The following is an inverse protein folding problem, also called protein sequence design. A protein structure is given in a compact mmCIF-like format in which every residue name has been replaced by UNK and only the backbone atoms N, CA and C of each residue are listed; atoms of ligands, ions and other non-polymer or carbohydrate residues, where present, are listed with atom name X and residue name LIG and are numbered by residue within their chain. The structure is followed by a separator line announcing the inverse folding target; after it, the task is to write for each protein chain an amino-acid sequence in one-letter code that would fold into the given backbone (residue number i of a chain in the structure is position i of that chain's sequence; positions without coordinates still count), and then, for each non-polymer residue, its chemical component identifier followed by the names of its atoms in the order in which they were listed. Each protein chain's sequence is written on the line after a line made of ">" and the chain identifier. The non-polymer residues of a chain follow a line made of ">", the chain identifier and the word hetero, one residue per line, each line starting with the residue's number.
data_IF_068411450952
#
_entry.id   IF_068411450952
#
_cell.length_a   1.000
_cell.length_b   1.000
_cell.length_c   1.000
_cell.angle_alpha   90.00
_cell.angle_beta   90.00
_cell.angle_gamma   90.00
#
_symmetry.space_group_name_H-M   'P 1'
#
loop_
_entity.id
_entity.type
_entity.pdbx_description
1 polymer ?
#
# COMPACT_ATOMS: atom_id res chain seq x y z
N UNK A 1 18.39 12.95 -5.30
CA UNK A 1 19.00 11.38 -4.78
C UNK A 1 17.21 10.40 -4.83
N UNK A 2 17.38 9.31 -5.08
CA UNK A 2 15.89 9.24 -5.04
C UNK A 2 15.64 8.43 -3.65
N UNK A 3 14.06 8.54 -3.15
CA UNK A 3 13.58 7.97 -2.14
C UNK A 3 13.97 6.57 -1.93
N UNK A 4 14.85 5.93 -1.45
CA UNK A 4 14.69 4.45 -1.10
C UNK A 4 13.72 3.86 -0.11
N UNK A 5 12.68 2.66 -0.97
CA UNK A 5 11.81 2.23 -0.03
C UNK A 5 12.06 0.76 0.26
N UNK A 6 12.02 0.38 1.46
CA UNK A 6 12.01 -1.09 1.85
C UNK A 6 10.86 -1.53 2.08
N UNK A 7 10.81 -3.00 1.46
CA UNK A 7 9.64 -3.63 1.52
C UNK A 7 8.24 -3.24 0.77
N UNK A 8 7.38 -3.84 0.40
CA UNK A 8 6.67 -3.67 -0.97
C UNK A 8 5.13 -4.27 -0.55
N UNK A 9 4.78 -4.13 1.00
CA UNK A 9 3.40 -4.33 1.15
C UNK A 9 2.65 -3.11 1.07
N UNK A 10 1.53 -2.86 1.78
CA UNK A 10 0.73 -2.08 1.55
C UNK A 10 1.06 -0.76 1.75
N UNK A 11 1.94 -0.08 3.14
CA UNK A 11 2.58 1.08 3.35
C UNK A 11 3.86 1.25 2.25
N UNK A 12 4.47 0.18 1.99
CA UNK A 12 5.54 0.59 1.06
C UNK A 12 5.29 0.85 -0.38
N UNK A 13 3.84 0.32 -1.35
CA UNK A 13 3.80 0.50 -2.28
C UNK A 13 2.70 1.69 -2.23
N UNK A 14 1.79 2.25 -1.20
CA UNK A 14 1.53 3.53 -1.27
C UNK A 14 2.75 4.44 -1.07
N UNK A 15 3.44 4.76 -0.06
CA UNK A 15 4.98 5.47 0.21
C UNK A 15 5.71 5.59 -1.24
N UNK A 16 5.66 4.20 -2.36
CA UNK A 16 6.42 4.59 -3.45
C UNK A 16 5.42 5.42 -4.83
N UNK A 17 4.25 4.88 -4.53
CA UNK A 17 3.05 6.07 -5.54
C UNK A 17 3.08 7.38 -4.86
N UNK A 18 3.17 7.79 -3.82
CA UNK A 18 3.12 9.05 -3.17
C UNK A 18 4.16 10.13 -3.66
N UNK A 19 5.60 9.53 -3.19
CA UNK A 19 6.91 10.17 -3.61
C UNK A 19 6.95 9.88 -5.17
N UNK A 20 6.40 8.73 -5.83
CA UNK A 20 6.45 8.17 -7.64
C UNK A 20 6.01 9.93 -7.86
N UNK A 21 4.31 9.88 -7.26
CA UNK A 21 3.04 10.57 -8.39
C UNK A 21 3.86 12.62 -8.26
N UNK A 22 4.46 12.54 -6.92
CA UNK A 22 4.83 14.19 -7.05
C UNK A 22 6.14 14.59 -7.52
N UNK A 23 6.41 13.53 -8.35
CA UNK A 23 7.75 13.40 -9.21
C UNK A 23 9.22 13.30 -8.35
N UNK A 24 9.10 12.42 -7.61
CA UNK A 24 10.42 12.51 -6.67
C UNK A 24 10.48 10.62 -6.62
N UNK A 25 11.91 11.03 -8.02
CA UNK A 25 12.25 9.47 -7.90
C UNK A 25 12.32 8.20 -6.79
N UNK A 26 11.98 7.08 -7.15
CA UNK A 26 12.01 6.19 -6.15
C UNK A 26 12.83 4.77 -6.42
N UNK A 27 13.39 3.83 -5.31
CA UNK A 27 13.78 2.96 -5.46
C UNK A 27 12.89 2.16 -4.70
N UNK A 28 12.48 1.11 -5.05
CA UNK A 28 11.13 0.22 -4.32
C UNK A 28 12.11 -0.91 -3.95
N UNK A 29 12.63 -1.64 -3.14
CA UNK A 29 12.96 -2.91 -2.65
C UNK A 29 11.98 -3.62 -2.23
N UNK A 30 11.71 -5.28 -2.71
CA UNK A 30 11.02 -6.22 -2.70
C UNK A 30 11.92 -7.53 -2.64
N UNK A 31 11.61 -8.03 -1.27
CA UNK A 31 12.93 -9.64 -1.11
C UNK A 31 12.32 -10.57 -2.68
N UNK A 32 10.51 -10.75 -2.53
CA UNK A 32 9.77 -11.22 -3.07
C UNK A 32 10.01 -10.97 -5.14
N UNK A 33 9.84 -12.07 -5.55
CA UNK A 33 9.91 -13.61 -5.05
C UNK A 33 10.84 -14.46 -4.77
N UNK A 34 12.39 -13.83 -5.04
CA UNK A 34 13.37 -14.47 -4.23
C UNK A 34 13.65 -14.71 -3.27
N UNK A 35 12.84 -13.96 -2.25
CA UNK A 35 12.62 -14.83 -1.18
C UNK A 35 11.28 -14.25 -0.46
N UNK A 36 11.02 -15.90 -0.49
CA UNK A 36 8.99 -15.55 -0.36
C UNK A 36 9.17 -15.67 1.57
N UNK A 37 7.64 -15.67 1.82
CA UNK A 37 7.28 -16.38 3.23
C UNK A 37 6.38 -16.79 3.41
N UNK A 38 6.21 -17.92 4.23
CA UNK A 38 4.60 -18.91 4.71
C UNK A 38 3.11 -18.10 4.74
N UNK A 39 3.10 -16.94 4.21
CA UNK A 39 2.19 -16.31 4.21
C UNK A 39 2.06 -15.44 3.00
N UNK A 40 2.67 -15.36 2.09
CA UNK A 40 2.45 -14.50 0.69
C UNK A 40 2.38 -15.85 -0.64
N UNK A 41 1.70 -15.66 -1.22
CA UNK A 41 1.32 -16.76 -2.51
C UNK A 41 1.46 -16.01 -4.07
N UNK A 42 1.99 -14.90 -3.71
CA UNK A 42 2.39 -14.28 -5.13
C UNK A 42 3.91 -13.54 -4.97
N UNK A 43 3.86 -13.06 -6.13
CA UNK A 43 5.73 -12.38 -6.31
C UNK A 43 4.62 -10.78 -6.77
N UNK A 44 3.61 -10.56 -6.74
CA UNK A 44 2.79 -9.10 -6.49
C UNK A 44 3.25 -8.29 -5.05
N UNK A 45 3.06 -6.54 -5.62
CA UNK A 45 2.66 -6.16 -4.36
C UNK A 45 1.72 -5.49 -3.72
N UNK A 46 1.84 -5.22 -2.49
CA UNK A 46 0.64 -5.30 -1.35
C UNK A 46 -0.29 -6.28 -1.60
N UNK A 47 0.33 -7.30 -1.53
CA UNK A 47 -0.53 -8.80 -1.18
C UNK A 47 -1.28 -8.55 -0.01
N UNK A 48 -2.49 -9.05 0.10
CA UNK A 48 -3.33 -9.54 1.68
C UNK A 48 -3.19 -10.60 1.60
N UNK A 49 -2.60 -10.56 2.87
CA UNK A 49 -1.45 -12.05 2.97
C UNK A 49 -3.03 -12.83 4.80
N UNK A 50 -3.74 -12.08 5.13
CA UNK A 50 -4.75 -12.62 5.86
C UNK A 50 -6.09 -12.17 5.57
N UNK A 51 -6.97 -11.10 6.21
CA UNK A 51 -7.91 -10.95 5.87
C UNK A 51 -8.01 -9.82 4.54
N UNK A 52 -8.93 -10.21 4.08
CA UNK A 52 -9.44 -9.24 2.58
C UNK A 52 -10.31 -7.71 3.04
N UNK A 53 -10.59 -7.74 4.47
CA UNK A 53 -11.42 -6.60 4.64
C UNK A 53 -10.66 -5.74 4.96
N UNK A 54 -10.70 -4.71 4.47
CA UNK A 54 -9.90 -3.19 5.46
C UNK A 54 -11.13 -2.46 6.07
N UNK A 55 -11.74 -3.30 7.12
CA UNK A 55 -12.83 -2.81 8.26
C UNK A 55 -14.08 -1.81 7.64
N UNK A 56 -14.98 -1.70 8.79
CA UNK A 56 -16.10 -0.27 8.36
C UNK A 56 -15.43 1.26 7.48
N UNK A 57 -16.06 1.39 6.92
CA UNK A 57 -16.16 2.76 6.44
C UNK A 57 -16.62 3.63 6.60
N UNK A 58 -17.45 3.88 7.70
CA UNK A 58 -17.95 5.26 9.07
C UNK A 58 -17.36 5.86 9.27
N UNK A 59 -17.48 7.11 8.92
CA UNK A 59 -16.61 8.44 9.07
C UNK A 59 -16.58 8.85 11.15
N UNK A 60 -17.69 8.02 11.90
CA UNK A 60 -17.43 7.86 12.92
C UNK A 60 -16.18 7.27 13.71
N UNK A 61 -16.09 6.17 13.15
CA UNK A 61 -14.98 5.62 13.40
C UNK A 61 -13.56 5.87 13.00
N UNK A 62 -11.90 5.23 13.93
CA UNK A 62 -10.83 5.59 13.38
C UNK A 62 -10.59 5.13 12.05
N UNK A 63 -10.87 4.37 11.51
CA UNK A 63 -10.55 3.48 10.55
C UNK A 63 -11.38 4.17 9.07
N UNK A 64 -12.62 4.45 9.48
CA UNK A 64 -13.50 4.96 8.33
C UNK A 64 -12.91 6.60 8.15
N UNK A 65 -12.45 7.45 8.62
CA UNK A 65 -11.68 8.36 9.17
C UNK A 65 -10.59 8.42 8.27
N UNK A 66 -9.54 7.21 8.56
CA UNK A 66 -8.31 7.31 7.77
C UNK A 66 -8.62 7.38 6.90
N UNK A 67 -9.72 6.45 5.99
CA UNK A 67 -9.87 5.72 4.40
C UNK A 67 -10.47 7.28 3.60
N UNK A 68 -11.32 8.55 4.75
CA UNK A 68 -11.59 9.27 4.07
C UNK A 68 -10.55 10.25 3.78
N UNK A 69 -9.40 10.48 4.68
CA UNK A 69 -8.42 11.29 5.15
C UNK A 69 -7.20 10.54 3.86
N UNK A 70 -6.77 8.98 3.16
CA UNK A 70 -6.55 8.55 2.52
C UNK A 70 -7.14 8.99 0.52
N UNK A 71 -8.64 8.77 0.86
CA UNK A 71 -8.83 9.21 -0.42
C UNK A 71 -8.69 10.82 -0.96
N UNK A 72 -8.77 11.30 0.29
CA UNK A 72 -8.50 13.01 -0.12
C UNK A 72 -6.81 13.42 -0.59
N UNK A 73 -6.32 12.30 -0.37
CA UNK A 73 -5.02 12.10 -0.65
C UNK A 73 -4.33 11.59 -1.88
N UNK A 74 -5.25 10.89 -2.60
CA UNK A 74 -5.29 10.28 -4.16
C UNK A 74 -4.35 8.83 -3.68
N UNK A 75 -4.98 8.37 -2.55
CA UNK A 75 -4.22 7.09 -2.61
C UNK A 75 -4.81 5.75 -3.42
N UNK A 76 -3.52 5.33 -3.46
CA UNK A 76 -3.59 3.95 -4.48
C UNK A 76 -3.92 2.66 -4.00
N UNK A 77 -3.75 2.45 -2.64
CA UNK A 77 -4.59 1.52 -2.05
C UNK A 77 -5.97 1.48 -1.79
N UNK A 78 -6.78 2.71 -1.68
CA UNK A 78 -8.14 3.06 -1.49
C UNK A 78 -9.18 2.75 -2.67
N UNK A 79 -7.78 3.29 -3.47
CA UNK A 79 -8.17 3.42 -4.81
C UNK A 79 -8.81 1.72 -5.45
N UNK A 80 -7.24 0.87 -5.23
CA UNK A 80 -7.56 -0.61 -5.73
C UNK A 80 -8.46 -1.71 -5.10
N UNK A 81 -8.93 -0.85 -3.77
CA UNK A 81 -9.75 -1.20 -2.87
C UNK A 81 -11.25 -1.33 -3.19
N UNK A 82 -10.85 -0.39 -4.04
CA UNK A 82 -12.87 0.44 -4.58
C UNK A 82 -13.33 0.29 -6.27
N UNK A 83 -11.91 -0.68 -6.35
CA UNK A 83 -12.41 -1.05 -7.55
C UNK A 83 -13.19 -2.69 -7.93
#
# INVERSE_FOLDING_TARGET
>A
MPITIIGGGLAGSEAAWQAASRGVPVTLFEMRPVRPTAVHKTDRLAELVCSNSFRGDKLDNAVGLLKEEMRRLGSLVMRAAEA
#
